data_IF_645480486767
#
_entry.id   IF_645480486767
#
_cell.length_a   1.000
_cell.length_b   1.000
_cell.length_c   1.000
_cell.angle_alpha   90.00
_cell.angle_beta   90.00
_cell.angle_gamma   90.00
#
_symmetry.space_group_name_H-M   'P 1'
#
loop_
_entity.id
_entity.type
_entity.pdbx_description
1 polymer ?
#
# COMPACT_ATOMS: atom_id res chain seq x y z
N UNK A 1 10.78 -22.74 -32.16
CA UNK A 1 9.49 -22.52 -31.37
C UNK A 1 10.04 -21.17 -30.17
N UNK A 2 9.77 -19.86 -30.27
CA UNK A 2 10.12 -18.95 -29.28
C UNK A 2 9.02 -19.51 -28.26
N UNK A 3 9.38 -19.71 -26.82
CA UNK A 3 8.71 -19.88 -25.58
C UNK A 3 8.59 -18.29 -25.41
N UNK A 4 7.22 -17.99 -25.51
CA UNK A 4 6.46 -16.71 -24.64
C UNK A 4 7.23 -16.25 -23.12
N UNK A 5 7.48 -15.49 -22.77
CA UNK A 5 7.70 -15.18 -21.48
C UNK A 5 6.49 -15.06 -20.53
N UNK A 6 6.13 -16.11 -20.50
CA UNK A 6 5.33 -16.71 -19.44
C UNK A 6 5.89 -16.31 -18.30
N UNK A 7 5.69 -14.62 -17.85
CA UNK A 7 5.88 -14.29 -16.41
C UNK A 7 5.44 -14.97 -15.09
N UNK A 8 5.79 -16.60 -14.59
CA UNK A 8 5.04 -16.99 -13.97
C UNK A 8 4.77 -15.84 -12.64
N UNK A 9 3.71 -15.83 -11.75
CA UNK A 9 3.30 -15.16 -10.79
C UNK A 9 3.03 -16.20 -9.53
N UNK A 10 4.91 -16.43 -9.02
CA UNK A 10 5.26 -16.96 -8.10
C UNK A 10 5.70 -16.69 -6.77
N UNK A 11 5.81 -16.39 -5.77
CA UNK A 11 6.65 -16.37 -4.69
C UNK A 11 7.48 -15.54 -4.89
N UNK A 12 8.67 -16.38 -5.61
CA UNK A 12 9.92 -15.72 -5.70
C UNK A 12 10.04 -14.87 -7.19
N UNK A 13 8.74 -14.65 -7.80
CA UNK A 13 8.78 -13.62 -8.57
C UNK A 13 8.58 -12.54 -7.89
N UNK A 14 7.56 -12.46 -6.64
CA UNK A 14 7.06 -11.47 -6.06
C UNK A 14 7.99 -11.19 -5.65
N UNK A 15 9.09 -11.83 -4.29
CA UNK A 15 10.28 -11.44 -3.50
C UNK A 15 11.22 -10.94 -4.22
N UNK A 16 11.58 -10.99 -5.75
CA UNK A 16 12.53 -10.74 -6.63
C UNK A 16 12.23 -8.82 -6.80
N UNK A 17 10.82 -8.74 -6.99
CA UNK A 17 10.00 -7.77 -7.23
C UNK A 17 10.23 -6.55 -6.46
N UNK A 18 9.65 -7.41 -5.34
CA UNK A 18 10.16 -6.46 -4.16
C UNK A 18 11.29 -5.93 -3.39
N UNK A 19 12.28 -7.00 -3.67
CA UNK A 19 13.67 -6.48 -3.53
C UNK A 19 14.03 -5.69 -4.66
N UNK A 20 13.67 -5.62 -5.95
CA UNK A 20 13.85 -4.89 -6.82
C UNK A 20 13.95 -3.52 -6.53
N UNK A 21 12.53 -2.92 -5.85
CA UNK A 21 12.14 -2.04 -5.71
C UNK A 21 12.36 -0.91 -4.52
N UNK A 22 12.83 -2.08 -3.23
CA UNK A 22 13.46 -1.42 -2.67
C UNK A 22 14.96 -1.60 -2.67
N UNK A 23 16.06 -1.82 -2.91
CA UNK A 23 17.19 -1.41 -3.33
C UNK A 23 17.42 -0.85 -4.67
N UNK A 24 16.37 -0.26 -5.18
CA UNK A 24 16.14 0.78 -6.88
C UNK A 24 15.99 1.94 -5.61
N UNK A 25 15.05 1.88 -5.28
CA UNK A 25 14.80 2.90 -3.71
C UNK A 25 16.11 3.74 -3.31
N UNK A 26 16.85 2.64 -2.55
CA UNK A 26 17.77 2.76 -1.66
C UNK A 26 18.78 3.20 -2.55
N UNK A 27 19.26 2.81 -3.48
CA UNK A 27 20.20 3.34 -4.44
C UNK A 27 19.86 5.03 -5.23
N UNK A 28 18.42 5.48 -5.29
CA UNK A 28 18.52 6.61 -5.66
C UNK A 28 19.05 7.69 -4.45
N UNK A 29 17.95 7.43 -3.32
CA UNK A 29 18.49 7.91 -1.92
C UNK A 29 19.97 7.79 -1.21
N UNK A 30 20.64 6.60 -2.01
CA UNK A 30 22.06 7.31 -1.66
C UNK A 30 22.70 7.88 -2.24
N UNK A 31 22.12 7.98 -4.06
CA UNK A 31 22.64 8.86 -4.51
C UNK A 31 22.47 10.36 -4.22
N UNK A 32 21.17 11.05 -3.85
CA UNK A 32 20.79 12.04 -3.54
C UNK A 32 21.31 12.67 -2.16
N UNK A 33 22.06 11.29 -1.33
CA UNK A 33 22.40 11.82 0.28
C UNK A 33 24.09 12.19 -0.30
N UNK A 34 24.51 11.27 -1.26
CA UNK A 34 26.07 11.19 -1.67
C UNK A 34 26.33 12.43 -2.35
N UNK A 35 25.77 13.10 -3.19
CA UNK A 35 25.72 13.85 -4.10
C UNK A 35 24.88 15.44 -3.54
N UNK A 36 24.75 15.41 -2.52
CA UNK A 36 23.76 16.40 -1.40
C UNK A 36 24.48 17.15 -0.17
N UNK A 37 24.00 16.20 0.77
CA UNK A 37 24.45 16.52 2.00
C UNK A 37 25.76 16.00 2.65
N UNK A 38 26.06 14.54 2.17
CA UNK A 38 26.72 13.76 2.51
C UNK A 38 27.89 13.74 1.39
N UNK A 39 28.01 15.15 0.78
CA UNK A 39 29.43 15.08 -0.45
C UNK A 39 30.49 14.97 0.00
N UNK A 40 30.91 15.69 1.42
CA UNK A 40 32.08 15.49 2.15
C UNK A 40 32.62 14.10 2.92
N UNK A 41 31.63 13.79 3.24
CA UNK A 41 31.57 12.21 4.09
C UNK A 41 30.74 11.13 3.08
N UNK A 42 30.76 10.68 2.06
CA UNK A 42 30.10 9.44 1.66
C UNK A 42 29.40 8.54 2.64
N UNK A 43 30.16 8.21 3.37
CA UNK A 43 30.10 7.16 4.37
C UNK A 43 29.21 7.00 5.16
N UNK A 44 28.74 8.11 5.42
CA UNK A 44 27.44 8.45 6.19
C UNK A 44 26.02 7.84 5.46
N UNK A 45 26.40 8.29 3.87
CA UNK A 45 25.14 8.36 2.70
C UNK A 45 24.77 7.17 2.78
N UNK A 46 25.67 6.06 3.45
CA UNK A 46 25.17 4.41 3.06
C UNK A 46 24.33 4.00 4.12
N UNK A 47 24.52 4.51 5.26
CA UNK A 47 24.14 4.42 6.46
C UNK A 47 22.88 5.01 6.39
N UNK A 48 22.75 6.22 6.32
CA UNK A 48 21.53 6.83 6.20
C UNK A 48 19.99 6.70 5.18
N UNK A 49 21.06 6.25 4.04
CA UNK A 49 20.24 5.84 3.05
C UNK A 49 19.61 4.81 3.12
N UNK A 50 20.06 3.41 3.89
CA UNK A 50 19.40 2.13 4.16
C UNK A 50 18.11 2.70 5.59
N UNK A 51 18.45 3.62 6.18
CA UNK A 51 17.43 4.00 7.28
C UNK A 51 15.99 4.64 6.43
N UNK A 52 16.47 5.76 5.90
CA UNK A 52 15.25 6.60 5.45
C UNK A 52 14.88 5.32 4.45
N UNK A 53 15.53 4.42 3.64
CA UNK A 53 14.61 4.16 2.49
C UNK A 53 13.64 3.16 3.69
N UNK A 54 14.42 1.98 4.55
CA UNK A 54 13.26 1.59 5.77
C UNK A 54 12.22 2.48 6.25
N UNK A 55 12.16 3.73 6.48
CA UNK A 55 11.67 4.33 7.07
C UNK A 55 10.23 4.76 5.53
N UNK A 56 10.46 5.02 4.71
CA UNK A 56 10.07 5.29 3.37
C UNK A 56 8.73 3.80 2.77
N UNK A 57 9.81 2.60 3.04
CA UNK A 57 8.92 1.32 3.41
C UNK A 57 7.78 1.06 4.38
N UNK A 58 8.08 1.57 5.59
CA UNK A 58 6.71 1.76 6.75
C UNK A 58 5.85 2.38 6.50
N UNK A 59 6.14 3.96 5.92
CA UNK A 59 5.42 4.94 5.92
C UNK A 59 4.23 4.63 5.08
N UNK A 60 4.95 4.01 3.63
CA UNK A 60 4.29 3.56 2.49
C UNK A 60 3.40 2.65 2.79
N UNK A 61 3.32 1.18 3.35
CA UNK A 61 2.45 0.45 4.79
C UNK A 61 1.50 1.09 5.41
N UNK A 62 1.89 1.90 6.17
CA UNK A 62 0.45 2.65 7.06
C UNK A 62 0.14 3.75 6.45
N UNK A 63 0.64 4.00 4.72
CA UNK A 63 -0.36 4.81 3.83
C UNK A 63 -1.40 4.10 3.25
N UNK A 64 -1.18 2.53 3.14
CA UNK A 64 -1.79 1.72 2.50
C UNK A 64 -3.20 1.79 3.86
N UNK A 65 -2.59 1.23 4.62
CA UNK A 65 -3.48 0.76 6.02
C UNK A 65 -4.35 2.07 6.60
N UNK A 66 -4.41 3.48 6.19
CA UNK A 66 -4.84 4.53 6.55
C UNK A 66 -5.57 4.92 5.08
N UNK A 67 -5.86 4.28 4.51
CA UNK A 67 -6.53 4.48 3.58
C UNK A 67 -7.40 3.76 3.74
N UNK A 68 -6.87 2.23 4.01
CA UNK A 68 -8.42 1.22 3.89
C UNK A 68 -8.88 1.82 5.15
N UNK A 69 -8.54 2.18 6.22
CA UNK A 69 -9.20 2.43 7.85
C UNK A 69 -10.69 3.43 7.19
N UNK A 70 -9.61 4.57 6.46
CA UNK A 70 -10.82 6.21 5.75
C UNK A 70 -11.91 5.43 5.22
N UNK A 71 -12.00 4.47 4.18
CA UNK A 71 -13.34 3.88 3.38
C UNK A 71 -13.75 3.19 4.41
N UNK A 72 -13.57 2.44 5.32
CA UNK A 72 -14.32 1.63 6.33
C UNK A 72 -15.38 2.05 6.96
N UNK A 73 -15.07 3.51 7.01
CA UNK A 73 -16.25 4.66 8.14
C UNK A 73 -16.86 4.62 6.94
N UNK A 74 -16.56 5.13 5.40
CA UNK A 74 -17.91 5.66 4.49
C UNK A 74 -18.77 4.19 4.71
N UNK A 75 -18.09 2.88 4.23
CA UNK A 75 -18.79 1.57 3.97
C UNK A 75 -19.48 1.34 5.53
N UNK A 76 -18.97 1.59 6.23
CA UNK A 76 -20.03 1.61 7.68
C UNK A 76 -21.13 1.95 7.55
N UNK A 77 -21.19 3.32 6.90
CA UNK A 77 -22.15 4.62 6.91
C UNK A 77 -23.51 3.60 6.04
N UNK A 78 -22.36 3.16 4.63
CA UNK A 78 -23.84 2.94 3.83
C UNK A 78 -24.38 1.73 4.26
N UNK A 79 -23.50 0.56 4.84
CA UNK A 79 -23.83 -0.67 5.56
C UNK A 79 -25.12 -0.45 6.13
N UNK A 80 -25.20 0.93 7.45
CA UNK A 80 -26.36 0.85 8.62
C UNK A 80 -27.85 1.51 7.48
N UNK A 81 -27.77 2.26 6.60
CA UNK A 81 -28.09 2.89 5.32
C UNK A 81 -28.99 1.80 4.97
N UNK A 82 -27.94 0.83 4.25
CA UNK A 82 -28.62 0.02 3.31
C UNK A 82 -29.79 -1.00 4.35
N UNK A 83 -29.13 -1.90 5.81
CA UNK A 83 -29.73 -2.37 6.72
C UNK A 83 -31.03 -1.68 7.03
N UNK A 84 -31.29 -0.30 7.38
CA UNK A 84 -32.24 0.41 7.87
C UNK A 84 -32.98 1.05 6.62
N UNK A 85 -32.85 1.27 5.92
CA UNK A 85 -33.67 0.74 4.52
C UNK A 85 -34.72 -0.30 4.38
N UNK A 86 -34.01 -1.68 4.28
CA UNK A 86 -34.53 -3.02 4.15
C UNK A 86 -35.40 -3.01 5.40
N UNK A 87 -34.87 -3.47 6.29
CA UNK A 87 -35.88 -3.34 7.47
C UNK A 87 -37.05 -2.64 7.33
N UNK A 88 -36.82 -0.95 7.19
CA UNK A 88 -37.76 -0.45 6.98
C UNK A 88 -39.11 -0.72 5.72
N UNK A 89 -38.77 -1.02 4.85
CA UNK A 89 -39.37 -1.44 3.77
C UNK A 89 -40.00 -2.75 4.34
N UNK A 90 -39.41 -3.94 5.24
CA UNK A 90 -40.15 -5.53 5.40
C UNK A 90 -41.34 -4.65 6.24
N UNK A 91 -41.10 -4.05 7.12
CA UNK A 91 -42.09 -3.37 8.28
C UNK A 91 -43.15 -2.86 7.30
N UNK A 92 -42.85 -2.08 6.53
CA UNK A 92 -43.76 -0.92 5.90
C UNK A 92 -44.82 -1.84 4.97
N UNK A 93 -43.78 -3.08 4.68
CA UNK A 93 -44.96 -3.79 3.82
C UNK A 93 -45.92 -5.03 4.78
N UNK A 94 -45.24 -5.47 5.66
CA UNK A 94 -46.13 -6.52 6.72
C UNK A 94 -47.26 -5.57 7.23
N UNK A 95 -47.32 -3.96 7.83
CA UNK A 95 -48.48 -3.35 8.01
C UNK A 95 -49.06 -3.04 7.31
N UNK A 96 -48.55 -3.09 5.99
CA UNK A 96 -50.11 -3.01 4.50
C UNK A 96 -50.63 -3.69 3.80
N UNK A 97 -49.87 -5.14 4.33
CA UNK A 97 -50.38 -6.19 3.83
C UNK A 97 -51.48 -7.09 4.76
N UNK A 98 -51.03 -6.57 6.76
CA UNK A 98 -52.16 -6.89 7.02
C UNK A 98 -53.32 -6.00 7.60
#
# INVERSE_FOLDING_TARGET
>A
MATEPVFPITQEALLNFLYAIYYFMRDIIRFLLESTIFREFPEYAAMYGDVITFLISITAIYLILVMFEAVKKYVKIILILGWGLLILSIVLTVFRGA
#
